data_IF_916694964036
#
_entry.id   IF_916694964036
#
_cell.length_a   1.000
_cell.length_b   1.000
_cell.length_c   1.000
_cell.angle_alpha   90.00
_cell.angle_beta   90.00
_cell.angle_gamma   90.00
#
_symmetry.space_group_name_H-M   'P 1'
#
loop_
_entity.id
_entity.type
_entity.pdbx_description
1 polymer ?
#
# COMPACT_ATOMS: atom_id res chain seq x y z
N UNK A 1 -12.79 12.15 11.27
CA UNK A 1 -13.68 10.78 10.85
C UNK A 1 -12.97 9.52 11.00
N UNK A 2 -13.62 8.17 11.50
CA UNK A 2 -13.24 6.92 11.47
C UNK A 2 -12.04 6.50 10.74
N UNK A 3 -11.84 7.18 9.87
CA UNK A 3 -10.46 7.14 8.55
C UNK A 3 -9.71 8.64 8.38
N UNK A 4 -8.41 8.50 9.17
CA UNK A 4 -7.96 9.63 8.63
C UNK A 4 -6.80 9.26 7.13
N UNK A 5 -7.43 9.97 6.15
CA UNK A 5 -6.72 9.38 5.50
C UNK A 5 -5.14 9.93 5.38
N UNK A 6 -4.37 8.73 4.91
CA UNK A 6 -2.95 8.58 5.59
C UNK A 6 -2.73 7.83 4.03
N UNK A 7 -2.20 9.04 3.02
CA UNK A 7 -1.87 9.34 1.90
C UNK A 7 0.04 8.57 1.78
N UNK A 8 0.54 9.38 2.94
CA UNK A 8 1.59 9.02 3.25
C UNK A 8 1.77 7.59 3.46
N UNK A 9 0.89 6.79 3.72
CA UNK A 9 1.50 5.42 4.21
C UNK A 9 1.32 4.58 2.47
N UNK A 10 0.40 4.92 1.82
CA UNK A 10 0.55 4.41 0.28
C UNK A 10 1.57 4.64 -0.10
N UNK A 11 2.10 6.17 -0.10
CA UNK A 11 3.25 6.32 -0.59
C UNK A 11 4.18 5.55 -0.29
N UNK A 12 4.60 5.11 1.64
CA UNK A 12 5.66 4.38 1.63
C UNK A 12 5.56 2.84 0.95
N UNK A 13 4.22 2.30 1.42
CA UNK A 13 4.11 0.92 0.03
C UNK A 13 4.33 0.92 -1.21
N UNK A 14 4.35 2.25 -1.66
CA UNK A 14 5.11 2.48 -3.00
C UNK A 14 6.58 1.81 -3.24
N UNK A 15 7.14 2.86 -2.14
CA UNK A 15 8.37 3.05 -2.34
C UNK A 15 8.86 1.55 -1.66
N UNK A 16 8.81 1.32 -0.56
CA UNK A 16 8.90 -0.05 -0.09
C UNK A 16 8.85 -0.89 -0.85
N UNK A 17 8.10 -1.42 -2.05
CA UNK A 17 7.54 -1.92 -3.15
C UNK A 17 8.39 -2.00 -3.85
N UNK A 18 8.77 -0.44 -4.50
CA UNK A 18 10.38 -0.57 -5.49
C UNK A 18 11.42 -0.96 -4.67
N UNK A 19 11.90 -0.73 -3.50
CA UNK A 19 13.04 -1.03 -3.05
C UNK A 19 13.39 -2.04 -2.12
N UNK A 20 12.32 -3.02 -1.70
CA UNK A 20 12.42 -3.94 -1.32
C UNK A 20 11.64 -5.60 -1.71
N UNK A 21 10.85 -4.71 -2.66
CA UNK A 21 9.98 -5.96 -3.66
C UNK A 21 8.76 -7.02 -2.44
N UNK A 22 8.09 -7.14 -3.39
CA UNK A 22 6.64 -7.28 -2.83
C UNK A 22 6.71 -8.04 -1.02
N UNK A 23 7.39 -9.07 -1.03
CA UNK A 23 7.13 -9.97 0.52
C UNK A 23 8.16 -8.66 1.24
N UNK A 24 8.78 -7.79 1.04
CA UNK A 24 10.10 -7.47 2.31
C UNK A 24 8.85 -5.63 2.10
N UNK A 25 8.08 -5.63 0.99
CA UNK A 25 7.39 -4.56 1.23
C UNK A 25 5.48 -4.73 2.38
N UNK A 26 5.36 -5.86 1.85
CA UNK A 26 4.35 -6.90 2.55
C UNK A 26 4.33 -7.07 3.93
N UNK A 27 5.53 -7.29 4.80
CA UNK A 27 6.00 -6.91 6.07
C UNK A 27 6.16 -5.50 6.91
N UNK A 28 6.64 -4.98 5.99
CA UNK A 28 7.06 -3.45 6.15
C UNK A 28 5.59 -2.80 6.28
N UNK A 29 4.92 -3.19 5.33
CA UNK A 29 3.34 -2.78 5.52
C UNK A 29 2.43 -3.65 6.84
N UNK A 30 2.47 -4.68 6.98
CA UNK A 30 1.79 -5.02 8.67
C UNK A 30 2.81 -4.70 9.69
N UNK A 31 3.67 -4.31 9.87
CA UNK A 31 4.63 -3.71 11.16
C UNK A 31 4.05 -2.12 11.58
N UNK A 32 3.77 -1.62 9.92
CA UNK A 32 3.32 -0.11 10.11
C UNK A 32 1.85 -0.14 10.78
N UNK A 33 1.30 -1.23 9.83
CA UNK A 33 -0.40 -1.42 10.33
C UNK A 33 -0.51 -2.13 12.07
N UNK A 34 0.11 -2.66 12.56
CA UNK A 34 0.34 -3.30 13.60
C UNK A 34 0.42 -2.16 15.11
N UNK A 35 2.27 -1.12 14.30
CA UNK A 35 2.32 -0.12 15.19
C UNK A 35 1.12 1.08 15.15
N UNK A 36 0.45 1.31 14.54
CA UNK A 36 -0.76 2.45 13.86
C UNK A 36 -1.99 1.87 15.24
N UNK A 37 -2.15 0.27 15.12
CA UNK A 37 -3.26 -0.04 15.59
C UNK A 37 -3.03 -0.12 17.35
N UNK A 38 -1.39 -0.40 18.05
CA UNK A 38 -0.99 -0.57 18.92
C UNK A 38 -1.03 1.37 19.71
N UNK A 39 -0.68 1.89 19.07
CA UNK A 39 -0.56 3.74 18.91
C UNK A 39 -2.06 4.16 19.28
N UNK A 40 -3.42 3.48 18.82
CA UNK A 40 -4.63 4.13 18.67
C UNK A 40 -4.93 4.95 17.67
N UNK A 41 -3.92 4.94 16.54
CA UNK A 41 -4.10 5.49 15.35
C UNK A 41 -4.42 5.17 14.27
N UNK A 42 -4.57 3.97 14.27
CA UNK A 42 -5.16 2.59 13.42
C UNK A 42 -6.08 1.93 13.62
N UNK A 43 -6.73 1.34 12.55
CA UNK A 43 -8.06 0.59 13.37
C UNK A 43 -7.61 -1.35 12.67
N UNK A 44 -8.41 -1.89 12.97
CA UNK A 44 -8.03 -3.48 12.09
C UNK A 44 -7.89 -3.39 11.19
N UNK A 45 -8.74 -2.58 10.52
CA UNK A 45 -8.55 -2.35 8.99
C UNK A 45 -7.51 -1.56 8.05
N UNK A 46 -6.29 -1.11 9.38
CA UNK A 46 -5.37 -1.12 8.36
C UNK A 46 -4.15 -1.90 7.89
N UNK A 47 -4.96 -3.62 8.51
CA UNK A 47 -4.27 -4.57 7.77
C UNK A 47 -4.07 -4.88 6.29
N UNK A 48 -5.70 -5.06 6.12
CA UNK A 48 -6.37 -5.50 4.39
C UNK A 48 -5.89 -3.98 3.75
N UNK A 49 -5.94 -3.07 4.04
CA UNK A 49 -6.00 -1.71 3.29
C UNK A 49 -4.47 -1.12 3.21
N UNK A 50 -3.30 -2.33 3.74
CA UNK A 50 -2.26 -1.41 3.72
C UNK A 50 -1.47 -2.92 3.00
N UNK A 51 -1.33 -4.55 3.31
CA UNK A 51 -0.70 -5.23 3.09
C UNK A 51 -1.01 -5.52 1.57
N UNK A 52 -2.43 -5.62 1.25
CA UNK A 52 -2.14 -5.99 -0.54
C UNK A 52 -1.95 -4.91 -1.19
N UNK A 53 -2.43 -3.89 -0.82
CA UNK A 53 -1.23 -2.87 -2.03
C UNK A 53 -0.03 -2.48 -1.67
N UNK A 54 0.84 -2.93 -0.78
CA UNK A 54 2.43 -3.20 -0.96
C UNK A 54 2.94 -4.27 -1.58
N UNK A 55 2.10 -5.33 -1.67
CA UNK A 55 1.90 -6.20 -2.16
C UNK A 55 2.38 -5.76 -3.66
N UNK A 56 1.32 -5.22 -4.22
CA UNK A 56 0.91 -5.48 -5.30
C UNK A 56 1.97 -4.47 -6.31
N UNK A 57 2.25 -3.50 -5.58
CA UNK A 57 2.88 -2.18 -5.65
C UNK A 57 4.54 -2.83 -6.22
N UNK A 58 4.88 -3.94 -4.82
CA UNK A 58 6.13 -4.40 -5.03
C UNK A 58 6.19 -5.35 -6.08
N UNK A 59 5.51 -6.28 -6.29
CA UNK A 59 4.82 -7.26 -7.69
C UNK A 59 5.09 -6.27 -8.72
N UNK A 60 4.15 -5.07 -8.87
CA UNK A 60 4.54 -4.68 -10.71
C UNK A 60 5.69 -3.90 -10.73
N UNK A 61 6.28 -3.19 -9.59
CA UNK A 61 7.57 -2.49 -10.22
C UNK A 61 8.86 -3.87 -10.44
N UNK A 62 8.99 -5.04 -10.48
CA UNK A 62 9.55 -6.31 -10.60
C UNK A 62 9.02 -6.73 -12.08
N UNK A 63 7.97 -6.88 -12.31
CA UNK A 63 7.21 -6.96 -13.71
C UNK A 63 7.90 -5.64 -14.28
N UNK A 64 7.16 -4.49 -14.42
CA UNK A 64 6.99 -3.55 -15.43
C UNK A 64 8.68 -2.52 -14.99
N UNK A 65 9.17 -2.61 -14.02
CA UNK A 65 10.33 -1.43 -13.57
C UNK A 65 9.67 -0.27 -14.17
N UNK A 66 8.51 0.46 -14.19
CA UNK A 66 7.82 1.66 -14.63
C UNK A 66 7.46 2.53 -13.84
N UNK A 67 7.75 3.75 -13.83
CA UNK A 67 6.91 4.94 -12.44
C UNK A 67 5.11 4.38 -12.19
N UNK A 68 4.61 3.91 -14.00
CA UNK A 68 3.35 3.81 -13.37
C UNK A 68 3.08 2.45 -12.76
N UNK A 69 3.98 1.49 -12.31
CA UNK A 69 4.09 0.76 -11.20
C UNK A 69 3.38 1.05 -10.10
N UNK A 70 3.48 1.99 -9.83
CA UNK A 70 3.10 2.56 -8.48
C UNK A 70 1.35 2.44 -8.36
N UNK A 71 0.50 2.69 -8.97
CA UNK A 71 -0.67 2.41 -9.78
C UNK A 71 -1.52 0.93 -9.46
N UNK A 72 -0.66 0.43 -8.92
CA UNK A 72 -0.96 -1.55 -8.62
C UNK A 72 -1.26 -1.49 -7.28
N UNK A 73 -0.93 -0.15 -6.22
CA UNK A 73 -0.96 -0.48 -5.21
C UNK A 73 -2.68 -0.11 -4.50
N UNK A 74 -2.85 1.37 -5.02
CA UNK A 74 -4.81 1.52 -4.97
C UNK A 74 -5.20 0.27 -5.36
N UNK A 75 -4.80 -0.08 -5.88
CA UNK A 75 -5.65 -1.85 -7.32
C UNK A 75 -6.01 -2.86 -5.48
N UNK A 76 -4.67 -3.47 -4.77
CA UNK A 76 -4.48 -4.04 -3.95
C UNK A 76 -5.58 -3.54 -3.25
N UNK A 77 -5.29 -2.40 -2.37
CA UNK A 77 -5.79 -1.52 -1.14
C UNK A 77 -7.09 -1.26 -1.37
N UNK A 78 -7.75 -0.49 -2.10
CA UNK A 78 -9.15 -0.58 -3.01
C UNK A 78 -10.04 -1.52 -3.45
N UNK A 79 -9.54 -2.40 -4.29
CA UNK A 79 -10.17 -3.69 -4.47
C UNK A 79 -10.42 -4.98 -3.25
N UNK A 80 -8.52 -5.47 -3.87
CA UNK A 80 -8.67 -6.57 -2.81
C UNK A 80 -8.55 -6.37 -1.04
N UNK A 81 -8.20 -5.29 -0.41
CA UNK A 81 -7.90 -4.53 0.95
C UNK A 81 -9.00 -4.05 1.05
N UNK A 82 -10.69 -3.40 0.87
CA UNK A 82 -11.55 -3.19 0.67
C UNK A 82 -12.37 -4.61 0.64
N UNK A 83 -12.14 -5.61 0.01
CA UNK A 83 -12.92 -6.77 -0.18
C UNK A 83 -12.74 -7.48 1.14
N UNK A 84 -11.39 -7.81 1.19
CA UNK A 84 -11.26 -8.48 2.64
C UNK A 84 -12.12 -7.89 3.94
N UNK A 85 -11.59 -6.54 4.02
CA UNK A 85 -12.37 -5.76 4.97
C UNK A 85 -13.54 -5.91 5.60
N UNK A 86 -14.46 -5.95 3.95
CA UNK A 86 -15.75 -5.92 4.28
C UNK A 86 -16.01 -7.28 4.74
N UNK A 87 -15.40 -8.27 4.01
CA UNK A 87 -16.15 -9.96 4.16
C UNK A 87 -15.98 -10.35 5.76
N UNK A 88 -15.05 -10.20 5.91
CA UNK A 88 -13.59 -10.57 7.04
C UNK A 88 -14.03 -9.86 8.71
N UNK A 89 -13.95 -8.87 8.22
CA UNK A 89 -13.65 -7.53 9.20
C UNK A 89 -14.62 -6.94 9.90
N UNK A 90 -15.58 -6.68 8.43
CA UNK A 90 -17.07 -5.93 9.22
C UNK A 90 -17.71 -7.03 9.78
N UNK A 91 -17.92 -8.16 9.41
CA UNK A 91 -18.80 -9.07 10.12
C UNK A 91 -18.45 -9.31 11.92
N UNK A 92 -17.30 -9.23 11.45
CA UNK A 92 -16.30 -10.04 13.19
C UNK A 92 -16.53 -8.53 13.98
N UNK A 93 -16.65 -7.25 13.58
CA UNK A 93 -17.01 -5.99 13.95
C UNK A 93 -18.30 -6.10 14.73
N UNK A 94 -19.06 -6.53 14.21
CA UNK A 94 -20.62 -6.32 14.17
C UNK A 94 -21.10 -5.15 13.90
N UNK A 95 -20.72 -4.81 12.74
CA UNK A 95 -20.85 -3.81 11.45
C UNK A 95 -21.16 -4.12 10.05
N UNK A 96 -21.51 -3.87 9.57
CA UNK A 96 -22.06 -4.04 8.16
C UNK A 96 -21.55 -2.95 7.20
N UNK A 97 -20.60 -2.85 7.29
CA UNK A 97 -19.84 -1.78 6.72
C UNK A 97 -19.40 -2.26 5.20
N UNK A 98 -20.14 -1.34 4.33
CA UNK A 98 -20.78 -2.15 2.77
C UNK A 98 -19.39 -1.70 1.50
N UNK A 99 -18.69 -2.75 1.26
CA UNK A 99 -17.85 -3.32 -0.03
C UNK A 99 -17.31 -1.82 -0.56
N UNK A 100 -18.61 -1.25 -1.37
CA UNK A 100 -18.62 -0.09 -2.19
C UNK A 100 -17.94 1.20 -1.08
N UNK A 101 -18.37 1.48 0.14
CA UNK A 101 -18.02 2.10 0.66
C UNK A 101 -16.64 2.42 1.10
N UNK A 102 -16.13 0.87 1.65
CA UNK A 102 -14.69 0.65 1.62
C UNK A 102 -13.68 0.94 0.39
N UNK A 103 -14.02 0.73 -0.62
CA UNK A 103 -13.33 0.60 -1.81
C UNK A 103 -13.13 2.03 -1.87
N UNK A 104 -13.94 3.09 -2.26
CA UNK A 104 -14.00 4.26 -2.18
C UNK A 104 -13.41 5.33 -0.97
N UNK A 105 -13.34 4.65 0.15
CA UNK A 105 -12.64 5.10 1.19
C UNK A 105 -11.47 5.11 1.09
N UNK A 106 -11.27 3.86 1.11
CA UNK A 106 -9.35 3.54 0.69
C UNK A 106 -9.28 4.06 -0.57
N UNK A 107 -9.54 4.18 -1.98
CA UNK A 107 -8.98 4.32 -2.91
C UNK A 107 -9.02 6.00 -2.67
N UNK A 108 -10.04 6.69 -2.18
CA UNK A 108 -9.42 8.45 -1.67
C UNK A 108 -8.27 8.49 -0.91
N UNK A 109 -7.67 7.85 -0.77
CA UNK A 109 -6.21 7.81 0.36
C UNK A 109 -5.58 7.44 -0.42
N UNK A 110 -5.51 5.90 -1.62
CA UNK A 110 -4.14 5.40 -1.25
C UNK A 110 -4.10 5.73 -2.88
N UNK A 111 -5.07 6.49 -3.99
CA UNK A 111 -4.83 7.35 -5.32
C UNK A 111 -3.77 8.07 -4.90
N UNK A 112 -3.89 9.34 -4.16
CA UNK A 112 -2.86 10.04 -3.99
C UNK A 112 -1.53 10.06 -3.52
N UNK A 113 -1.84 9.06 -2.66
CA UNK A 113 -0.46 8.24 -1.89
C UNK A 113 0.30 7.70 -3.21
N UNK A 114 -0.34 6.71 -3.89
CA UNK A 114 0.55 6.10 -4.80
C UNK A 114 1.00 7.21 -6.22
N UNK A 115 0.32 7.77 -6.44
CA UNK A 115 1.03 9.00 -7.16
C UNK A 115 2.05 9.28 -6.74
N UNK A 116 1.89 10.35 -5.12
CA UNK A 116 3.30 10.82 -4.78
C UNK A 116 4.11 10.24 -4.71
N UNK A 117 4.08 8.62 -4.54
CA UNK A 117 5.09 7.64 -4.31
C UNK A 117 5.52 7.36 -5.87
N UNK A 118 5.22 7.52 -6.27
CA UNK A 118 5.48 7.21 -8.03
C UNK A 118 6.26 8.43 -8.65
N UNK A 119 6.12 9.73 -8.07
CA UNK A 119 6.35 11.18 -8.37
C UNK A 119 8.07 10.78 -7.49
N UNK A 120 7.83 10.32 -6.64
CA UNK A 120 9.17 10.54 -5.27
C UNK A 120 9.87 9.41 -5.92
N UNK A 121 10.03 8.11 -6.93
CA UNK A 121 10.37 7.34 -6.92
C UNK A 121 11.02 7.74 -8.46
N UNK A 122 10.53 8.48 -9.09
CA UNK A 122 10.80 8.91 -10.44
C UNK A 122 11.79 9.94 -10.33
N UNK A 123 12.21 10.94 -9.08
CA UNK A 123 12.82 11.79 -8.77
C UNK A 123 13.87 11.02 -7.72
N UNK A 124 13.89 9.67 -7.71
CA UNK A 124 15.11 9.48 -6.84
C UNK A 124 15.90 8.44 -7.80
N UNK A 125 15.19 7.74 -8.86
CA UNK A 125 15.50 7.17 -10.07
C UNK A 125 16.61 8.23 -10.65
N UNK A 126 16.50 9.47 -10.74
CA UNK A 126 17.45 10.30 -11.07
C UNK A 126 18.91 10.92 -10.20
N UNK A 127 18.67 10.41 -9.61
CA UNK A 127 19.98 10.67 -8.28
C UNK A 127 20.97 9.57 -7.92
N UNK A 128 22.32 9.57 -7.58
CA UNK A 128 22.57 8.69 -7.71
C UNK A 128 22.03 7.56 -6.52
N UNK A 129 20.96 7.55 -5.96
CA UNK A 129 20.09 6.31 -5.27
C UNK A 129 19.24 5.25 -5.80
N UNK A 130 19.77 5.52 -7.65
CA UNK A 130 19.20 4.58 -8.74
C UNK A 130 19.36 3.66 -8.22
N UNK A 131 20.94 3.05 -8.01
CA UNK A 131 21.43 2.02 -8.05
C UNK A 131 20.60 0.98 -6.74
N UNK A 132 20.15 1.57 -6.06
CA UNK A 132 19.08 0.83 -4.67
C UNK A 132 17.81 0.89 -5.60
N UNK A 133 17.43 1.33 -6.08
CA UNK A 133 15.95 1.20 -6.69
C UNK A 133 16.27 -0.16 -7.41
N UNK A 134 17.00 0.28 -8.97
CA UNK A 134 17.27 -1.25 -9.70
C UNK A 134 17.50 -2.38 -9.11
N UNK A 135 18.46 -2.20 -7.78
CA UNK A 135 18.47 -3.93 -6.98
C UNK A 135 17.32 -4.12 -6.26
N UNK A 136 16.57 -3.33 -5.91
CA UNK A 136 15.10 -3.84 -5.20
C UNK A 136 14.46 -4.54 -6.17
N UNK A 137 14.12 -3.94 -7.03
CA UNK A 137 13.64 -4.56 -8.63
C UNK A 137 14.11 -5.85 -8.88
N UNK A 138 15.33 -5.72 -9.06
CA UNK A 138 16.17 -7.04 -9.90
C UNK A 138 16.51 -8.47 -8.39
N UNK A 139 16.42 -7.67 -7.01
CA UNK A 139 17.18 -8.82 -5.91
C UNK A 139 16.10 -9.53 -5.52
N UNK A 140 14.85 -9.72 -5.03
CA UNK A 140 13.92 -10.35 -4.75
C UNK A 140 14.18 -11.98 -5.50
N UNK A 141 14.76 -12.81 -5.66
CA UNK A 141 14.76 -13.97 -6.41
C UNK A 141 14.32 -14.96 -5.33
#
# INVERSE_FOLDING_TARGET
>A
GPTKCYPFQHTVNVLAGALLGPWWASGAAFVTSLLRNMMGTGTLFAFPGSIPGAFLAGYAFRLFKKPWAALAEPVGTGLIGAAIASLILGPAMGRSVGLWTLVVAFSASSVPGALLGGVLLHVLRKTPLARYVQSGENGAK
#
